data_IF_608058220506
#
_entry.id   IF_608058220506
#
_cell.length_a   1.000
_cell.length_b   1.000
_cell.length_c   1.000
_cell.angle_alpha   90.00
_cell.angle_beta   90.00
_cell.angle_gamma   90.00
#
_symmetry.space_group_name_H-M   'P 1'
#
loop_
_entity.id
_entity.type
_entity.pdbx_description
1 polymer ?
#
# COMPACT_ATOMS: atom_id res chain seq x y z
N UNK A 1 36.19 10.60 47.39
CA UNK A 1 35.76 9.44 46.04
C UNK A 1 34.31 10.56 46.09
N UNK A 2 34.16 11.40 45.27
CA UNK A 2 32.64 11.95 45.02
C UNK A 2 32.17 11.97 43.58
N UNK A 3 31.23 10.73 43.27
CA UNK A 3 30.97 10.98 41.54
C UNK A 3 30.23 12.27 41.04
N UNK A 4 30.24 12.90 40.13
CA UNK A 4 30.14 13.52 39.29
C UNK A 4 29.24 12.42 38.17
N UNK A 5 28.11 12.81 38.48
CA UNK A 5 26.78 12.33 37.44
C UNK A 5 26.96 13.15 36.30
N UNK A 6 26.75 12.55 34.91
CA UNK A 6 26.97 13.47 33.57
C UNK A 6 24.51 13.50 33.52
N UNK A 7 24.63 14.50 33.33
CA UNK A 7 22.83 14.96 32.66
C UNK A 7 23.46 14.80 31.10
N UNK A 8 22.28 13.88 30.61
CA UNK A 8 22.20 13.21 29.23
C UNK A 8 20.73 13.98 29.02
N UNK A 9 20.15 15.21 27.93
CA UNK A 9 19.46 15.71 28.18
C UNK A 9 19.02 15.35 26.69
N UNK A 10 17.60 14.58 27.01
CA UNK A 10 16.93 13.82 26.53
C UNK A 10 15.57 14.11 25.99
N UNK A 11 15.26 15.29 25.12
CA UNK A 11 14.10 15.88 24.40
C UNK A 11 14.32 16.82 23.48
N UNK A 12 14.31 16.21 22.14
CA UNK A 12 14.26 17.10 21.02
C UNK A 12 13.78 16.09 19.85
N UNK A 13 13.44 15.13 20.12
CA UNK A 13 12.54 14.78 18.63
C UNK A 13 11.15 14.89 18.32
N UNK A 14 10.18 15.45 19.36
CA UNK A 14 9.56 15.95 19.29
C UNK A 14 8.95 17.08 19.13
N UNK A 15 9.63 18.04 19.25
CA UNK A 15 9.42 19.45 18.64
C UNK A 15 10.09 19.97 17.69
N UNK A 16 10.65 18.97 16.89
CA UNK A 16 11.57 18.87 15.37
C UNK A 16 9.79 18.30 14.47
N UNK A 17 9.07 17.45 15.19
CA UNK A 17 8.19 16.90 14.23
C UNK A 17 6.94 17.88 14.92
N UNK A 18 6.87 18.18 15.45
CA UNK A 18 5.91 19.25 15.82
C UNK A 18 5.78 20.62 14.83
N UNK A 19 7.27 21.08 14.70
CA UNK A 19 7.18 22.03 13.80
C UNK A 19 7.06 22.16 12.49
N UNK A 20 7.32 20.59 12.30
CA UNK A 20 7.35 19.84 10.47
C UNK A 20 5.95 19.85 9.97
N UNK A 21 5.18 19.46 11.45
CA UNK A 21 3.59 19.29 10.94
C UNK A 21 3.36 20.88 10.50
N UNK A 22 2.98 21.80 11.59
CA UNK A 22 2.82 23.24 11.54
C UNK A 22 3.23 23.63 10.29
N UNK A 23 4.45 23.74 9.82
CA UNK A 23 4.52 23.73 8.49
C UNK A 23 4.07 23.40 7.14
N UNK A 24 3.54 21.99 7.24
CA UNK A 24 2.87 21.23 6.29
C UNK A 24 1.00 21.77 6.50
N UNK A 25 1.16 22.45 7.43
CA UNK A 25 -0.56 22.95 7.78
C UNK A 25 -0.73 24.30 7.10
N UNK A 26 0.66 24.88 6.25
CA UNK A 26 -0.13 25.90 6.18
C UNK A 26 -0.60 25.93 4.73
N UNK A 27 -1.45 26.84 3.84
CA UNK A 27 -1.77 26.65 2.91
C UNK A 27 -1.32 26.98 1.48
N UNK A 28 -0.23 27.45 1.64
CA UNK A 28 0.92 27.50 0.20
C UNK A 28 1.79 26.19 0.22
N UNK A 29 1.83 25.58 1.22
CA UNK A 29 2.14 23.99 1.06
C UNK A 29 1.33 23.50 0.81
N UNK A 30 -0.05 23.31 0.99
CA UNK A 30 -0.94 22.32 0.53
C UNK A 30 -1.24 23.08 -0.90
N UNK A 31 -1.02 24.08 -1.65
CA UNK A 31 -1.42 24.10 -3.00
C UNK A 31 -0.19 23.35 -3.51
N UNK A 32 0.73 23.30 -3.37
CA UNK A 32 1.98 22.92 -4.00
C UNK A 32 1.87 21.54 -3.96
N UNK A 33 1.72 21.00 -2.92
CA UNK A 33 1.10 19.41 -2.79
C UNK A 33 0.43 18.55 -3.78
N UNK A 34 -0.88 19.42 -4.07
CA UNK A 34 -2.40 19.30 -4.99
C UNK A 34 -1.93 19.42 -6.26
N UNK A 35 -1.33 20.28 -6.52
CA UNK A 35 -1.04 20.94 -7.86
C UNK A 35 -0.24 20.11 -8.76
N UNK A 36 0.52 19.25 -7.90
CA UNK A 36 1.23 18.29 -8.77
C UNK A 36 0.50 17.08 -8.62
N UNK A 37 -0.33 16.84 -7.98
CA UNK A 37 -1.08 15.42 -7.41
C UNK A 37 -1.70 14.61 -8.75
N UNK A 38 -1.19 13.68 -8.93
CA UNK A 38 -1.50 12.34 -9.61
C UNK A 38 -2.30 11.46 -9.21
N UNK A 39 -3.53 11.53 -9.47
CA UNK A 39 -4.30 9.92 -9.28
C UNK A 39 -5.22 9.14 -10.12
N UNK A 40 -5.02 7.90 -9.87
CA UNK A 40 -5.88 6.92 -10.73
C UNK A 40 -6.55 6.17 -9.95
N UNK A 41 -7.83 6.08 -10.94
CA UNK A 41 -9.21 5.13 -10.53
C UNK A 41 -8.98 3.96 -11.13
N UNK A 42 -8.56 2.35 -10.82
CA UNK A 42 -8.62 1.48 -11.65
C UNK A 42 -9.65 0.47 -11.05
N UNK A 43 -10.54 0.23 -12.44
CA UNK A 43 -11.78 -0.60 -12.05
C UNK A 43 -11.30 -1.92 -13.21
N UNK A 44 -11.05 -3.12 -11.78
CA UNK A 44 -10.13 -4.71 -12.66
C UNK A 44 -11.30 -5.37 -12.26
N UNK A 45 -12.21 -5.80 -13.19
CA UNK A 45 -13.18 -7.20 -13.07
C UNK A 45 -12.09 -8.59 -13.67
N UNK A 46 -12.19 -9.63 -12.76
CA UNK A 46 -10.71 -10.69 -12.95
C UNK A 46 -12.21 -11.85 -12.40
N UNK A 47 -12.09 -12.49 -13.59
CA UNK A 47 -12.34 -14.01 -13.60
C UNK A 47 -11.40 -15.47 -13.68
N UNK A 48 -10.81 -15.75 -13.18
CA UNK A 48 -9.72 -17.00 -12.96
C UNK A 48 -10.66 -18.55 -12.73
N UNK A 49 -10.75 -19.25 -13.79
CA UNK A 49 -10.57 -20.65 -13.71
C UNK A 49 -9.05 -21.39 -14.15
N UNK A 50 -9.06 -22.52 -12.88
CA UNK A 50 -8.29 -23.31 -12.98
C UNK A 50 -8.55 -25.11 -12.97
N UNK A 51 -8.40 -25.63 -14.35
CA UNK A 51 -9.18 -26.94 -13.57
C UNK A 51 -7.97 -27.89 -13.66
N UNK A 52 -7.95 -28.60 -12.86
CA UNK A 52 -7.21 -30.10 -12.63
C UNK A 52 -7.01 -31.00 -13.16
N UNK A 53 -6.27 -31.70 -13.75
CA UNK A 53 -6.22 -32.29 -14.82
C UNK A 53 -5.39 -34.19 -14.41
N UNK A 54 -5.31 -34.27 -13.15
CA UNK A 54 -4.42 -35.18 -12.72
C UNK A 54 -5.23 -36.49 -12.00
N UNK A 55 -5.16 -37.47 -11.87
CA UNK A 55 -5.74 -38.49 -10.77
C UNK A 55 -5.69 -38.27 -9.23
N UNK A 56 -4.59 -37.41 -9.09
CA UNK A 56 -4.18 -37.34 -7.52
C UNK A 56 -4.18 -35.98 -7.09
N UNK A 57 -5.20 -34.90 -8.22
CA UNK A 57 -5.86 -33.85 -7.99
C UNK A 57 -6.83 -33.75 -6.72
N UNK A 58 -6.63 -33.11 -5.63
CA UNK A 58 -7.40 -33.26 -4.47
C UNK A 58 -8.26 -32.44 -4.65
N UNK A 59 -8.97 -31.73 -5.74
CA UNK A 59 -9.47 -30.71 -6.16
C UNK A 59 -10.10 -30.66 -7.23
N UNK A 60 -11.63 -30.77 -8.09
CA UNK A 60 -11.56 -30.40 -9.79
C UNK A 60 -11.35 -29.53 -10.03
N UNK A 61 -11.55 -28.06 -10.06
CA UNK A 61 -11.14 -26.81 -10.18
C UNK A 61 -10.82 -25.90 -9.00
N UNK A 62 -10.11 -24.53 -9.63
CA UNK A 62 -10.05 -23.67 -8.81
C UNK A 62 -11.03 -22.37 -8.90
N UNK A 63 -11.82 -21.76 -8.95
CA UNK A 63 -12.69 -20.51 -9.68
C UNK A 63 -13.27 -19.67 -9.11
N UNK A 64 -12.76 -18.41 -9.31
CA UNK A 64 -13.36 -16.84 -8.54
C UNK A 64 -13.42 -16.38 -9.41
N UNK A 65 -14.46 -14.67 -8.91
CA UNK A 65 -14.48 -13.88 -10.14
C UNK A 65 -14.34 -12.38 -8.93
N UNK A 66 -13.76 -11.15 -9.25
CA UNK A 66 -13.74 -10.71 -8.70
C UNK A 66 -13.82 -9.12 -9.27
N UNK A 67 -14.63 -8.26 -8.59
CA UNK A 67 -14.70 -6.67 -8.96
C UNK A 67 -13.81 -5.92 -8.21
N UNK A 68 -12.90 -5.38 -8.47
CA UNK A 68 -11.60 -4.20 -7.76
C UNK A 68 -11.80 -3.16 -8.01
N UNK A 69 -11.03 -2.18 -7.11
CA UNK A 69 -11.13 -0.58 -6.86
C UNK A 69 -10.15 -0.61 -6.38
N UNK A 70 -9.06 0.22 -7.29
CA UNK A 70 -7.37 0.15 -6.65
C UNK A 70 -7.16 1.96 -7.20
N UNK A 71 -7.29 2.70 -5.94
CA UNK A 71 -7.21 4.05 -5.94
C UNK A 71 -5.27 4.59 -6.26
N UNK A 72 -4.53 4.59 -6.80
CA UNK A 72 -3.41 5.30 -6.45
C UNK A 72 -3.41 6.49 -6.53
N UNK A 73 -3.04 7.20 -5.48
CA UNK A 73 -2.94 8.76 -5.49
C UNK A 73 -1.37 9.47 -5.23
N UNK A 74 -1.04 9.84 -5.50
CA UNK A 74 0.40 10.28 -5.51
C UNK A 74 0.79 12.34 -5.47
N UNK A 75 1.19 12.54 -4.46
CA UNK A 75 0.80 14.08 -4.08
C UNK A 75 2.00 14.44 -4.93
N UNK A 76 2.25 15.81 -4.86
CA UNK A 76 3.38 16.40 -5.74
C UNK A 76 4.44 16.35 -4.77
N UNK A 77 5.13 17.52 -4.93
CA UNK A 77 6.22 17.92 -3.60
C UNK A 77 6.48 19.41 -3.04
N UNK A 78 6.57 19.48 -1.60
CA UNK A 78 6.35 21.17 -1.19
C UNK A 78 7.35 21.64 -1.79
N UNK A 79 7.27 23.35 -2.01
CA UNK A 79 8.24 23.97 -2.47
C UNK A 79 9.64 24.11 -1.59
N UNK A 80 10.88 24.00 -1.99
CA UNK A 80 12.15 24.36 -1.29
C UNK A 80 13.32 23.41 -1.30
N UNK A 81 14.16 23.43 -0.68
CA UNK A 81 15.70 22.93 -0.60
C UNK A 81 14.91 21.17 -0.71
N UNK A 82 14.42 20.83 0.62
CA UNK A 82 13.97 19.82 0.85
C UNK A 82 12.48 19.64 0.29
N UNK A 83 11.91 18.88 -0.44
CA UNK A 83 10.36 18.49 -1.09
C UNK A 83 9.97 17.69 -0.06
N UNK A 84 8.54 17.52 0.62
CA UNK A 84 7.71 16.07 1.25
C UNK A 84 6.75 16.09 0.36
N UNK A 85 5.97 14.92 0.46
CA UNK A 85 5.10 14.53 0.18
C UNK A 85 4.68 13.32 0.55
N UNK A 86 3.13 12.93 0.30
CA UNK A 86 2.30 11.66 0.34
C UNK A 86 1.99 10.77 -0.35
N UNK A 87 1.76 9.62 -0.91
CA UNK A 87 1.29 8.78 -1.52
C UNK A 87 0.65 7.92 -1.04
N UNK A 88 -0.97 7.55 -1.17
CA UNK A 88 -1.94 6.56 -0.87
C UNK A 88 -1.89 6.04 -2.00
N UNK A 89 -2.13 4.22 -1.43
CA UNK A 89 -3.01 3.01 -2.25
C UNK A 89 -3.90 2.59 -1.65
N UNK A 90 -5.03 3.17 -1.82
CA UNK A 90 -6.58 2.42 -1.71
C UNK A 90 -6.65 0.92 -2.50
N UNK A 91 -7.12 0.17 -1.84
CA UNK A 91 -6.92 -1.19 -2.27
C UNK A 91 -8.49 -2.14 -1.92
N UNK A 92 -8.89 -2.51 -2.71
CA UNK A 92 -10.56 -3.22 -2.44
C UNK A 92 -11.25 -3.90 -3.82
N UNK A 93 -11.54 -5.47 -3.24
CA UNK A 93 -11.69 -6.09 -4.22
C UNK A 93 -12.96 -6.62 -3.51
N UNK A 94 -13.95 -7.07 -4.29
CA UNK A 94 -15.73 -7.26 -4.26
C UNK A 94 -15.47 -8.69 -5.03
N UNK A 95 -16.12 -9.84 -3.88
CA UNK A 95 -16.22 -10.75 -4.46
C UNK A 95 -17.84 -11.13 -5.58
N UNK A 96 -17.71 -11.73 -6.69
CA UNK A 96 -18.85 -11.81 -7.39
C UNK A 96 -19.34 -13.69 -8.00
N UNK A 97 -18.49 -14.32 -7.64
CA UNK A 97 -18.14 -15.39 -7.42
C UNK A 97 -17.17 -16.23 -6.77
N UNK A 98 -17.09 -17.44 -6.04
CA UNK A 98 -16.47 -18.27 -5.79
C UNK A 98 -16.93 -19.01 -4.13
N UNK A 99 -16.82 -20.14 -4.49
CA UNK A 99 -17.68 -20.48 -2.93
C UNK A 99 -16.22 -21.83 -2.38
N UNK A 100 -16.77 -21.95 -1.19
CA UNK A 100 -16.30 -22.96 -0.44
C UNK A 100 -16.01 -24.86 -1.73
N UNK A 101 -14.85 -25.37 -1.56
CA UNK A 101 -14.70 -26.08 -2.30
C UNK A 101 -14.27 -26.04 -3.81
N UNK A 102 -14.19 -24.69 -4.24
CA UNK A 102 -13.56 -24.02 -5.63
C UNK A 102 -12.98 -22.79 -5.21
N UNK A 103 -12.80 -22.50 -3.86
CA UNK A 103 -11.92 -21.10 -3.86
C UNK A 103 -10.25 -21.53 -4.26
N UNK A 104 -9.28 -20.46 -4.12
CA UNK A 104 -7.86 -20.51 -4.06
C UNK A 104 -7.31 -20.68 -5.57
N UNK A 105 -7.85 -19.49 -6.03
CA UNK A 105 -7.22 -18.94 -6.98
C UNK A 105 -6.19 -17.88 -6.81
N UNK A 106 -6.11 -17.31 -5.74
CA UNK A 106 -5.68 -16.07 -4.96
C UNK A 106 -6.05 -14.92 -5.35
N UNK A 107 -7.20 -14.97 -5.89
CA UNK A 107 -8.44 -13.87 -6.36
C UNK A 107 -8.70 -13.31 -4.62
N UNK A 108 -9.22 -13.63 -4.04
CA UNK A 108 -9.43 -13.84 -2.76
C UNK A 108 -8.97 -14.28 -1.09
N UNK A 109 -8.99 -13.79 -0.46
CA UNK A 109 -8.33 -14.40 0.69
C UNK A 109 -9.18 -16.02 1.45
N UNK A 110 -8.58 -17.13 2.00
CA UNK A 110 -9.52 -17.88 2.43
C UNK A 110 -9.68 -17.64 3.42
N UNK A 111 -10.74 -17.74 4.65
CA UNK A 111 -11.05 -18.12 5.79
C UNK A 111 -10.05 -19.60 6.13
N UNK A 112 -10.13 -19.64 7.89
CA UNK A 112 -9.62 -21.14 8.08
C UNK A 112 -10.56 -22.32 7.62
N UNK A 113 -11.82 -22.24 6.77
CA UNK A 113 -12.71 -23.55 7.16
C UNK A 113 -12.67 -23.93 5.45
N UNK A 114 -11.29 -22.58 4.36
CA UNK A 114 -11.75 -22.65 3.41
C UNK A 114 -12.56 -21.97 2.40
N UNK A 115 -13.42 -21.18 3.06
CA UNK A 115 -14.38 -20.45 1.90
C UNK A 115 -13.65 -18.75 1.89
N UNK A 116 -14.00 -18.43 0.37
CA UNK A 116 -13.33 -17.30 0.18
C UNK A 116 -13.95 -16.10 1.37
N UNK A 117 -13.45 -15.16 1.43
CA UNK A 117 -14.36 -13.82 1.61
C UNK A 117 -15.12 -13.10 0.63
N UNK A 118 -15.75 -12.60 1.28
CA UNK A 118 -16.94 -11.92 0.64
C UNK A 118 -16.52 -10.49 -0.12
N UNK A 119 -15.29 -9.89 0.58
CA UNK A 119 -14.72 -8.77 0.17
C UNK A 119 -13.21 -8.67 0.80
N UNK A 120 -12.14 -7.96 0.73
CA UNK A 120 -11.14 -7.64 1.64
C UNK A 120 -10.43 -6.43 0.92
N UNK A 121 -9.41 -5.76 1.17
CA UNK A 121 -8.70 -4.72 0.99
C UNK A 121 -8.12 -4.28 2.46
N UNK A 122 -7.13 -2.89 1.80
CA UNK A 122 -6.24 -2.16 2.96
C UNK A 122 -6.16 -0.87 2.00
N UNK A 123 -5.50 0.04 3.25
CA UNK A 123 -4.93 1.27 2.57
C UNK A 123 -3.40 1.49 3.14
N UNK A 124 -2.53 1.48 1.90
CA UNK A 124 -1.40 1.57 1.70
C UNK A 124 -0.71 3.50 1.74
N UNK A 125 -0.10 3.52 3.25
CA UNK A 125 0.11 5.21 2.95
C UNK A 125 2.52 5.06 3.15
N UNK A 126 2.80 6.07 2.42
CA UNK A 126 3.99 6.37 2.23
C UNK A 126 4.47 7.56 2.10
N UNK A 127 5.32 7.96 3.29
CA UNK A 127 5.47 9.42 3.22
C UNK A 127 7.20 9.37 1.86
N UNK A 128 6.90 10.22 1.52
CA UNK A 128 8.47 10.77 0.68
C UNK A 128 9.08 12.02 0.57
N UNK A 129 10.73 12.21 0.83
CA UNK A 129 11.12 13.24 0.62
C UNK A 129 12.27 12.90 -0.46
N UNK A 130 12.55 14.49 -0.95
CA UNK A 130 13.13 14.60 -2.29
C UNK A 130 14.09 15.77 -2.00
N UNK A 131 15.35 15.35 -2.05
CA UNK A 131 16.56 16.68 -2.34
C UNK A 131 17.51 16.52 -3.35
N UNK A 132 17.22 17.77 -4.48
CA UNK A 132 17.87 17.27 -5.45
C UNK A 132 17.55 16.24 -6.01
N UNK A 133 17.78 15.30 -7.00
CA UNK A 133 17.70 13.85 -7.77
C UNK A 133 17.78 12.82 -6.66
N UNK A 134 17.99 12.99 -5.26
CA UNK A 134 17.92 11.61 -4.38
C UNK A 134 16.65 11.86 -3.35
N UNK A 135 15.91 10.37 -3.64
CA UNK A 135 14.30 10.59 -2.94
C UNK A 135 14.23 9.18 -1.76
N UNK A 136 13.94 9.24 -0.26
CA UNK A 136 13.31 8.69 0.60
C UNK A 136 12.30 8.45 0.46
N UNK A 137 11.83 7.36 0.74
CA UNK A 137 9.95 6.67 0.94
C UNK A 137 10.34 5.94 2.05
N UNK A 138 9.32 5.88 2.95
CA UNK A 138 9.06 5.33 3.94
C UNK A 138 7.52 5.58 4.10
N UNK A 139 7.29 3.81 4.52
CA UNK A 139 5.81 2.86 4.50
C UNK A 139 5.40 1.94 3.74
N UNK A 140 4.55 2.02 3.18
CA UNK A 140 3.73 1.17 2.20
C UNK A 140 3.58 1.37 0.83
N UNK A 141 4.14 0.38 -0.30
CA UNK A 141 4.00 0.80 -1.43
C UNK A 141 3.87 -0.26 -2.38
N UNK A 142 3.97 -0.12 -3.69
CA UNK A 142 3.90 -1.38 -4.48
C UNK A 142 5.51 -1.02 -5.29
N UNK A 143 6.31 -2.23 -4.25
CA UNK A 143 7.54 -1.99 -5.26
C UNK A 143 8.10 -3.04 -6.32
N UNK A 144 8.81 -2.53 -7.55
CA UNK A 144 9.13 -3.19 -8.39
C UNK A 144 10.60 -3.39 -8.45
N UNK A 145 11.65 -3.92 -7.83
CA UNK A 145 12.85 -4.13 -8.24
C UNK A 145 13.22 -5.45 -8.47
N UNK A 146 13.95 -5.43 -9.35
CA UNK A 146 14.60 -6.80 -10.14
C UNK A 146 14.98 -8.00 -9.20
N UNK A 147 15.25 -7.74 -7.37
CA UNK A 147 15.39 -8.38 -6.91
C UNK A 147 14.20 -8.77 -5.88
N UNK A 148 13.31 -7.57 -5.90
CA UNK A 148 12.17 -8.04 -4.98
C UNK A 148 10.96 -7.08 -5.57
N UNK A 149 10.18 -8.06 -6.28
CA UNK A 149 9.09 -7.47 -6.87
C UNK A 149 7.60 -7.89 -6.61
N UNK A 150 6.71 -6.90 -6.18
CA UNK A 150 5.40 -7.14 -5.79
C UNK A 150 4.77 -7.66 -6.95
N UNK A 151 3.93 -8.34 -7.00
CA UNK A 151 3.17 -9.42 -7.83
C UNK A 151 1.75 -8.29 -7.73
N UNK A 152 1.10 -8.40 -8.94
CA UNK A 152 -0.05 -8.00 -9.59
C UNK A 152 -0.70 -8.61 -10.46
N UNK A 153 -0.53 -10.10 -10.10
CA UNK A 153 -1.46 -11.25 -11.03
C UNK A 153 -3.18 -11.25 -10.65
N UNK A 154 -2.96 -10.89 -9.60
CA UNK A 154 -4.58 -11.14 -8.94
C UNK A 154 -5.36 -9.86 -9.07
N UNK A 155 -6.74 -10.25 -7.63
CA UNK A 155 -7.57 -8.76 -7.61
C UNK A 155 -6.41 -7.55 -7.35
N UNK A 156 -5.93 -7.73 -5.95
CA UNK A 156 -5.15 -6.27 -5.38
C UNK A 156 -3.65 -6.94 -5.53
N UNK A 157 -2.70 -5.58 -5.75
CA UNK A 157 -1.55 -5.70 -6.00
C UNK A 157 -0.48 -6.15 -4.33
N UNK A 158 0.27 -6.59 -4.21
CA UNK A 158 0.89 -7.00 -3.35
C UNK A 158 1.88 -5.60 -3.06
N UNK A 159 2.07 -5.07 -1.40
CA UNK A 159 2.80 -4.09 -1.22
C UNK A 159 3.84 -4.59 0.02
N UNK A 160 4.67 -3.59 0.20
CA UNK A 160 5.55 -3.96 1.53
C UNK A 160 5.53 -2.78 1.92
#
# INVERSE_FOLDING_TARGET
>A
MKNSTFHLTRQRPLAIALSLAGTLASTGVQAALLDDAKGTLTFRNFFINRDFKRDNATRSKAEEWTQNFILDLKSGYTEGPLGFGVDVLGLYAQKLDGGKGTGGTQLLPLDHDGKPADHFGRIAVAGKMKFSETELRVGEWFLVLPILRADDGRSLPQTF
#
